data_IF_915290010449
#
_entry.id   IF_915290010449
#
_cell.length_a   1.000
_cell.length_b   1.000
_cell.length_c   1.000
_cell.angle_alpha   90.00
_cell.angle_beta   90.00
_cell.angle_gamma   90.00
#
_symmetry.space_group_name_H-M   'P 1'
#
loop_
_entity.id
_entity.type
_entity.pdbx_description
1 polymer ?
#
# COMPACT_ATOMS: atom_id res chain seq x y z
N UNK A 1 -6.30 18.36 -9.71
CA UNK A 1 -6.43 18.70 -8.69
C UNK A 1 -7.36 19.88 -7.97
N UNK A 2 -6.95 20.96 -8.44
CA UNK A 2 -7.50 22.25 -8.40
C UNK A 2 -9.03 22.49 -8.40
N UNK A 3 -9.50 22.19 -9.30
CA UNK A 3 -11.10 21.57 -9.87
C UNK A 3 -11.64 20.94 -9.24
N UNK A 4 -10.86 20.00 -7.89
CA UNK A 4 -11.66 19.58 -7.46
C UNK A 4 -11.65 20.20 -5.53
N UNK A 5 -10.95 21.71 -5.64
CA UNK A 5 -10.73 22.28 -4.68
C UNK A 5 -12.31 23.53 -4.76
N UNK A 6 -11.80 23.73 -6.21
CA UNK A 6 -13.26 24.35 -6.07
C UNK A 6 -14.90 24.11 -6.20
N UNK A 7 -14.74 22.36 -5.96
CA UNK A 7 -16.22 21.92 -5.83
C UNK A 7 -16.64 21.91 -4.38
N UNK A 8 -17.31 21.71 -3.90
CA UNK A 8 -18.04 21.38 -2.56
C UNK A 8 -17.64 19.38 -2.21
N UNK A 9 -16.46 19.11 -2.73
CA UNK A 9 -16.22 17.82 -2.43
C UNK A 9 -16.00 17.80 -0.48
N UNK A 10 -17.02 16.60 -0.26
CA UNK A 10 -16.44 16.08 1.33
C UNK A 10 -15.10 15.48 1.33
N UNK A 11 -14.91 14.53 0.36
CA UNK A 11 -14.00 13.55 -0.09
C UNK A 11 -13.12 13.66 -1.34
N UNK A 12 -11.66 13.68 -1.30
CA UNK A 12 -10.55 13.40 -2.29
C UNK A 12 -10.14 12.12 -2.69
N UNK A 13 -10.23 11.18 -3.33
CA UNK A 13 -9.71 10.17 -3.67
C UNK A 13 -8.23 10.63 -4.91
N UNK A 14 -6.98 10.48 -3.83
CA UNK A 14 -5.85 10.40 -4.58
C UNK A 14 -5.41 8.88 -5.17
N UNK A 15 -5.33 8.69 -6.48
CA UNK A 15 -5.04 7.38 -7.28
C UNK A 15 -3.82 8.18 -8.26
N UNK A 16 -2.99 8.97 -7.92
CA UNK A 16 -1.98 9.65 -9.17
C UNK A 16 -0.80 9.29 -9.03
N UNK A 17 -0.14 9.75 -8.05
CA UNK A 17 1.39 9.36 -7.56
C UNK A 17 1.88 9.87 -6.20
N UNK A 18 3.43 9.16 -6.14
CA UNK A 18 3.67 9.67 -5.39
C UNK A 18 3.86 11.45 -4.77
N UNK A 19 4.06 11.74 -5.89
CA UNK A 19 4.40 13.31 -6.29
C UNK A 19 2.83 14.38 -5.96
N UNK A 20 1.97 13.70 -6.38
CA UNK A 20 0.76 13.94 -6.31
C UNK A 20 0.36 14.54 -4.50
N UNK A 21 0.50 13.33 -3.58
CA UNK A 21 0.63 12.79 -2.65
C UNK A 21 2.01 13.91 -1.89
N UNK A 22 2.75 14.26 -2.28
CA UNK A 22 3.97 15.00 -1.52
C UNK A 22 3.41 16.94 -1.85
N UNK A 23 2.54 17.08 -3.16
CA UNK A 23 2.63 18.69 -3.23
C UNK A 23 0.92 18.74 -2.84
N UNK A 24 -0.05 17.76 -2.59
CA UNK A 24 -1.34 18.18 -2.15
C UNK A 24 -2.15 18.00 -1.18
N UNK A 25 -1.87 16.44 -0.41
CA UNK A 25 -2.10 15.98 0.35
C UNK A 25 -2.29 16.56 2.23
N UNK A 26 -1.23 17.51 2.51
CA UNK A 26 -1.28 18.47 3.64
C UNK A 26 -2.13 19.81 3.39
N UNK A 27 -1.94 20.51 2.08
CA UNK A 27 -2.99 21.67 1.74
C UNK A 27 -4.35 20.84 2.15
N UNK A 28 -4.13 20.13 1.08
CA UNK A 28 -6.16 19.33 1.45
C UNK A 28 -6.48 18.83 3.07
N UNK A 29 -6.08 18.74 3.98
CA UNK A 29 -6.05 18.11 5.02
C UNK A 29 -6.31 19.30 5.76
N UNK A 30 -5.55 20.35 5.78
CA UNK A 30 -5.67 21.95 6.22
C UNK A 30 -6.90 22.21 5.78
N UNK A 31 -7.35 22.43 4.87
CA UNK A 31 -8.62 22.78 4.02
C UNK A 31 -9.93 21.95 5.27
N UNK A 32 -9.69 20.86 5.81
CA UNK A 32 -10.57 19.78 6.49
C UNK A 32 -11.27 19.24 5.48
N UNK A 33 -10.79 18.63 4.44
CA UNK A 33 -11.34 17.74 3.41
C UNK A 33 -10.49 16.33 3.89
N UNK A 34 -11.45 15.44 3.77
CA UNK A 34 -10.85 13.78 3.95
C UNK A 34 -10.35 13.57 2.24
N UNK A 35 -8.91 13.31 2.66
CA UNK A 35 -8.41 12.34 1.89
C UNK A 35 -8.04 10.86 2.05
N UNK A 36 -8.75 9.88 0.73
CA UNK A 36 -8.27 8.58 0.57
C UNK A 36 -6.81 8.67 -0.28
N UNK A 37 -5.87 8.05 0.46
CA UNK A 37 -4.56 7.90 -0.23
C UNK A 37 -4.43 6.30 -0.82
N UNK A 38 -3.68 6.49 -1.85
CA UNK A 38 -3.72 4.97 -2.62
C UNK A 38 -1.91 5.12 -2.86
N UNK A 39 -1.54 5.95 -2.96
CA UNK A 39 0.07 5.84 -3.41
C UNK A 39 0.96 6.31 -2.22
N UNK A 40 0.16 5.17 -1.43
CA UNK A 40 0.69 5.40 0.58
C UNK A 40 2.27 5.17 0.41
N UNK A 41 3.07 4.33 -0.22
CA UNK A 41 4.52 4.56 -0.45
C UNK A 41 5.14 6.14 0.05
N UNK A 42 4.41 7.00 -0.60
CA UNK A 42 4.87 8.59 -0.08
C UNK A 42 4.66 9.13 1.06
N UNK A 43 3.68 8.42 2.11
CA UNK A 43 4.27 8.05 3.72
C UNK A 43 4.85 7.26 4.19
N UNK A 44 6.39 6.73 3.79
CA UNK A 44 7.14 6.40 4.08
C UNK A 44 7.95 7.21 4.43
N UNK A 45 7.76 8.46 4.13
CA UNK A 45 8.46 9.85 4.60
C UNK A 45 7.52 10.40 5.50
N UNK A 46 8.38 10.08 6.90
CA UNK A 46 8.02 10.46 8.36
C UNK A 46 7.66 12.18 8.66
N UNK A 47 8.42 13.03 7.70
CA UNK A 47 8.19 14.62 8.19
C UNK A 47 7.07 14.82 7.32
N UNK A 48 6.68 14.23 5.93
CA UNK A 48 5.33 14.14 4.96
C UNK A 48 4.02 13.19 5.73
N UNK A 49 4.40 12.07 6.16
CA UNK A 49 3.33 11.45 7.52
C UNK A 49 3.12 12.40 8.35
N UNK A 50 3.70 13.39 9.43
CA UNK A 50 3.48 13.66 10.21
C UNK A 50 2.80 15.08 10.38
N UNK A 51 3.32 15.59 9.20
CA UNK A 51 2.34 16.93 8.78
C UNK A 51 1.42 16.67 7.79
N UNK A 52 0.95 15.42 8.25
CA UNK A 52 -0.28 15.48 7.07
C UNK A 52 -1.76 14.55 8.34
N UNK A 53 -0.76 13.75 9.35
CA UNK A 53 -1.50 13.26 10.74
C UNK A 53 -1.92 14.61 11.14
N UNK A 54 -1.00 16.11 11.11
CA UNK A 54 -1.55 16.76 11.94
C UNK A 54 -2.49 17.75 11.43
N UNK A 55 -2.06 18.09 10.07
CA UNK A 55 -3.01 18.47 9.18
C UNK A 55 -4.81 18.49 9.14
N UNK A 56 -4.79 16.97 9.20
CA UNK A 56 -6.04 16.08 9.40
C UNK A 56 -6.58 16.42 10.74
N UNK A 57 -6.07 16.44 11.73
CA UNK A 57 -6.51 16.56 13.47
C UNK A 57 -7.00 17.91 13.07
N UNK A 58 -5.93 19.19 12.72
CA UNK A 58 -6.41 20.32 12.81
C UNK A 58 -7.62 20.63 12.16
N UNK A 59 -7.67 20.50 10.86
CA UNK A 59 -8.55 20.35 9.53
C UNK A 59 -10.27 19.97 9.72
N UNK A 60 -9.85 18.89 10.93
CA UNK A 60 -11.38 18.02 10.68
C UNK A 60 -11.25 17.24 9.41
N UNK A 61 -10.26 16.73 8.91
CA UNK A 61 -10.63 15.91 7.64
C UNK A 61 -10.28 14.74 8.07
N UNK A 62 -10.17 13.78 7.49
CA UNK A 62 -9.44 12.22 7.49
C UNK A 62 -8.35 11.57 6.59
N UNK A 63 -7.88 11.79 7.05
CA UNK A 63 -6.55 11.17 6.48
C UNK A 63 -6.71 9.08 6.44
N UNK A 64 -7.07 8.73 5.30
CA UNK A 64 -7.34 7.72 4.89
C UNK A 64 -6.68 6.53 4.08
N UNK A 65 -6.12 5.62 4.42
CA UNK A 65 -5.32 4.80 3.41
C UNK A 65 -6.04 3.53 3.43
N UNK A 66 -6.28 3.12 2.27
CA UNK A 66 -7.26 1.87 2.53
C UNK A 66 -6.44 0.54 2.04
N UNK A 67 -6.51 -0.69 2.28
CA UNK A 67 -6.15 -1.54 2.05
C UNK A 67 -5.37 -2.07 0.74
N UNK A 68 -5.84 -1.89 -0.11
CA UNK A 68 -5.21 -1.69 -1.34
C UNK A 68 -5.29 -3.08 -2.05
N UNK A 69 -4.76 -3.83 -2.56
CA UNK A 69 -4.54 -4.88 -3.28
C UNK A 69 -4.52 -6.01 -2.05
N UNK A 70 -4.35 -5.94 -0.73
CA UNK A 70 -3.95 -6.74 0.40
C UNK A 70 -5.31 -6.78 1.60
N UNK A 71 -4.98 -7.77 2.58
CA UNK A 71 -6.33 -8.16 3.38
C UNK A 71 -6.17 -8.13 4.27
N UNK A 72 -6.74 -8.52 5.75
CA UNK A 72 -6.60 -8.90 6.99
C UNK A 72 -5.76 -8.03 8.16
N UNK A 73 -5.80 -6.36 7.34
CA UNK A 73 -5.43 -5.36 8.70
C UNK A 73 -5.73 -5.26 9.65
N UNK A 74 -7.19 -5.41 9.76
CA UNK A 74 -7.46 -5.82 11.29
C UNK A 74 -7.01 -7.30 11.82
N UNK A 75 -6.73 -7.77 11.54
CA UNK A 75 -5.92 -9.08 11.82
C UNK A 75 -4.67 -8.42 12.40
N UNK A 76 -4.11 -7.67 12.01
CA UNK A 76 -2.93 -6.82 11.83
C UNK A 76 -2.56 -6.03 13.10
N UNK A 77 -3.71 -4.73 13.23
CA UNK A 77 -3.88 -4.25 13.86
C UNK A 77 -4.11 -5.02 15.42
N UNK A 78 -4.93 -5.88 15.63
CA UNK A 78 -5.39 -6.60 16.81
C UNK A 78 -4.19 -7.86 17.58
N UNK A 79 -3.42 -8.02 16.56
CA UNK A 79 -2.10 -8.32 16.90
C UNK A 79 -0.68 -7.71 17.46
N UNK A 80 -0.84 -5.93 16.83
CA UNK A 80 0.40 -5.52 17.05
C UNK A 80 -0.22 -4.49 18.18
N UNK A 81 -1.36 -4.45 18.74
CA UNK A 81 -2.32 -4.16 20.23
C UNK A 81 -1.66 -5.13 20.95
N UNK A 82 -1.67 -6.31 21.07
CA UNK A 82 -0.79 -7.37 21.91
C UNK A 82 0.66 -7.58 21.69
N UNK A 83 0.74 -7.06 21.19
CA UNK A 83 2.41 -6.96 20.61
C UNK A 83 2.91 -7.63 19.32
N UNK A 84 3.50 -7.45 19.09
CA UNK A 84 4.03 -8.63 17.42
C UNK A 84 5.48 -8.61 17.44
N UNK A 85 6.16 -10.02 17.39
CA UNK A 85 7.39 -9.89 16.97
C UNK A 85 8.02 -9.77 15.33
N UNK A 86 7.33 -10.21 14.51
CA UNK A 86 7.29 -10.18 13.35
C UNK A 86 6.03 -9.67 12.09
N UNK A 87 6.53 -9.11 11.32
CA UNK A 87 5.18 -8.65 10.24
C UNK A 87 6.76 -8.91 8.69
N UNK A 88 6.14 -9.62 7.95
CA UNK A 88 6.25 -9.60 6.92
C UNK A 88 5.56 -9.73 5.43
N UNK A 89 6.00 -8.98 4.01
CA UNK A 89 5.60 -9.78 3.28
C UNK A 89 6.09 -9.66 1.69
N UNK A 90 5.70 -11.26 1.24
CA UNK A 90 6.28 -11.19 -0.35
C UNK A 90 5.27 -10.65 -1.42
N UNK A 91 5.80 -10.21 -2.28
CA UNK A 91 5.40 -9.47 -3.31
C UNK A 91 5.73 -10.18 -4.41
N UNK A 92 5.50 -11.09 -5.17
CA UNK A 92 5.70 -12.14 -6.39
C UNK A 92 4.77 -11.64 -7.61
N UNK A 93 5.33 -11.36 -8.76
CA UNK A 93 4.67 -11.15 -9.79
C UNK A 93 5.06 -11.79 -11.04
N UNK A 94 4.59 -12.45 -12.24
CA UNK A 94 5.12 -12.76 -13.39
C UNK A 94 6.30 -11.66 -13.84
N UNK A 95 7.80 -12.49 -14.14
CA UNK A 95 8.46 -11.35 -14.74
C UNK A 95 8.43 -10.32 -15.30
N UNK A 96 7.42 -10.28 -16.54
CA UNK A 96 7.14 -9.40 -17.39
C UNK A 96 6.94 -8.16 -16.61
N UNK A 97 5.97 -8.73 -15.39
CA UNK A 97 5.66 -7.15 -14.47
C UNK A 97 6.92 -6.11 -14.01
N UNK A 98 8.14 -6.89 -14.14
CA UNK A 98 9.02 -6.63 -13.11
C UNK A 98 9.99 -5.31 -14.27
N UNK A 99 9.75 -5.68 -15.45
CA UNK A 99 10.51 -4.94 -16.60
C UNK A 99 10.30 -3.52 -16.27
N UNK A 100 10.93 -2.72 -17.52
CA UNK A 100 10.80 -1.17 -16.79
C UNK A 100 11.53 -0.57 -15.89
N UNK A 101 11.57 -1.45 -14.61
CA UNK A 101 11.88 -0.67 -13.42
C UNK A 101 13.38 -0.86 -13.16
N UNK A 102 13.71 0.68 -12.54
CA UNK A 102 15.32 1.07 -12.78
C UNK A 102 16.13 0.12 -11.60
N UNK A 103 15.21 -0.16 -10.85
CA UNK A 103 16.26 -0.61 -9.91
C UNK A 103 16.47 -2.16 -10.41
N UNK A 104 15.24 -3.53 -10.90
CA UNK A 104 15.33 -4.35 -11.51
C UNK A 104 16.81 -4.22 -12.70
N UNK A 105 16.65 -3.41 -13.54
CA UNK A 105 16.98 -3.26 -14.78
C UNK A 105 18.84 -3.34 -14.13
N UNK A 106 18.88 -2.31 -13.37
CA UNK A 106 20.14 -2.56 -11.82
C UNK A 106 20.92 -3.90 -11.55
N UNK A 107 20.09 -4.59 -11.42
CA UNK A 107 20.34 -5.96 -10.70
C UNK A 107 21.25 -6.94 -12.09
N UNK A 108 20.98 -6.53 -13.51
CA UNK A 108 21.63 -7.28 -14.26
C UNK A 108 20.47 -8.80 -14.87
N UNK A 109 19.63 -8.93 -14.30
CA UNK A 109 18.55 -10.03 -14.08
C UNK A 109 17.85 -10.38 -15.79
N UNK A 110 17.83 -11.30 -16.31
CA UNK A 110 17.21 -11.54 -17.98
C UNK A 110 16.12 -12.54 -16.71
N UNK A 111 15.17 -11.60 -17.28
CA UNK A 111 13.63 -12.09 -16.63
C UNK A 111 12.78 -12.79 -18.06
N UNK A 112 13.48 -12.60 -19.15
CA UNK A 112 13.02 -13.43 -20.11
C UNK A 112 13.36 -15.01 -20.13
N UNK A 113 14.65 -15.08 -19.32
CA UNK A 113 15.25 -16.73 -19.27
C UNK A 113 14.97 -16.82 -17.84
N UNK A 114 13.98 -16.70 -17.60
CA UNK A 114 13.79 -16.95 -16.02
C UNK A 114 13.24 -18.14 -16.22
N UNK A 115 13.98 -19.10 -15.00
CA UNK A 115 13.31 -20.73 -14.94
C UNK A 115 12.50 -20.82 -13.82
N UNK A 116 13.13 -20.65 -12.66
CA UNK A 116 12.98 -20.63 -10.90
C UNK A 116 12.54 -19.27 -10.15
N UNK A 117 11.77 -19.27 -9.47
CA UNK A 117 11.73 -17.95 -8.62
C UNK A 117 12.92 -17.21 -8.05
N UNK A 118 12.61 -15.73 -8.34
CA UNK A 118 13.96 -15.14 -8.29
C UNK A 118 13.35 -13.87 -7.16
N UNK A 119 13.98 -14.06 -6.25
CA UNK A 119 14.31 -12.81 -5.09
C UNK A 119 15.29 -11.26 -6.05
N UNK A 120 14.55 -10.75 -6.35
CA UNK A 120 14.75 -9.17 -6.22
C UNK A 120 15.12 -8.21 -5.72
N UNK A 121 14.21 -8.14 -4.16
CA UNK A 121 14.62 -7.54 -2.66
C UNK A 121 14.44 -8.40 -1.87
N UNK A 122 14.80 -7.91 -0.80
CA UNK A 122 14.57 -8.70 0.45
C UNK A 122 14.97 -7.74 1.42
N UNK A 123 14.20 -7.11 2.02
CA UNK A 123 14.94 -6.22 3.24
C UNK A 123 14.21 -5.44 4.10
N UNK A 124 14.24 -4.28 4.87
CA UNK A 124 13.06 -3.58 5.12
C UNK A 124 12.54 -2.88 4.16
N UNK A 125 10.84 -2.90 4.96
CA UNK A 125 9.69 -2.23 3.79
C UNK A 125 10.26 -0.35 3.51
N UNK A 126 10.92 0.05 4.52
CA UNK A 126 11.39 1.25 4.25
C UNK A 126 12.82 1.57 3.54
N UNK A 127 13.63 0.51 2.85
CA UNK A 127 14.39 0.36 1.80
C UNK A 127 14.08 -0.03 0.27
N UNK A 128 13.15 -1.22 0.71
CA UNK A 128 12.31 -1.51 -0.46
C UNK A 128 10.95 -0.91 -1.33
N UNK A 129 10.50 0.05 -0.34
CA UNK A 129 9.45 0.43 -1.08
C UNK A 129 9.53 2.22 -2.13
N UNK A 130 10.60 2.86 -2.11
CA UNK A 130 11.54 3.16 -2.77
C UNK A 130 11.85 2.98 -4.16
N UNK A 131 12.29 1.85 -4.03
CA UNK A 131 12.79 1.22 -5.43
C UNK A 131 11.36 0.55 -6.45
N UNK A 132 10.39 0.30 -6.01
CA UNK A 132 9.28 -0.50 -6.68
C UNK A 132 8.35 0.45 -7.11
N UNK A 133 8.25 2.04 -6.96
CA UNK A 133 6.45 2.55 -7.05
C UNK A 133 5.95 2.29 -8.27
N UNK A 134 4.78 2.05 -7.39
CA UNK A 134 3.21 1.59 -7.55
C UNK A 134 3.33 0.29 -7.18
N UNK A 135 4.03 -0.50 -7.34
CA UNK A 135 3.80 -2.25 -7.34
C UNK A 135 3.78 -2.54 -5.52
N UNK A 136 4.72 -1.79 -4.85
CA UNK A 136 5.06 -2.06 -3.32
C UNK A 136 4.30 -1.17 -2.14
N UNK A 137 3.36 -0.31 -3.02
CA UNK A 137 2.48 0.33 -2.20
C UNK A 137 1.31 -0.43 -0.89
N UNK A 138 1.50 -1.66 -1.43
CA UNK A 138 0.64 -2.55 -0.53
C UNK A 138 1.84 -2.79 0.83
N UNK A 139 3.16 -2.79 0.76
CA UNK A 139 4.02 -2.70 1.73
C UNK A 139 4.15 -1.96 2.63
N UNK A 140 3.93 -0.64 1.61
CA UNK A 140 3.78 0.92 2.75
C UNK A 140 1.90 0.77 4.14
N UNK A 141 1.15 0.76 2.99
CA UNK A 141 -0.42 0.14 3.87
C UNK A 141 -0.17 -1.08 4.68
N UNK A 142 0.85 -2.31 4.68
CA UNK A 142 1.23 -3.07 5.74
C UNK A 142 1.89 -2.02 7.13
N UNK A 143 2.78 -1.43 6.64
CA UNK A 143 3.81 -0.87 7.14
C UNK A 143 3.18 -0.18 8.41
N UNK A 144 1.97 1.08 7.94
CA UNK A 144 1.64 1.87 8.35
C UNK A 144 0.35 1.64 9.27
N UNK A 145 -0.44 0.37 8.93
CA UNK A 145 -1.54 0.00 9.83
C UNK A 145 -0.82 -1.43 10.82
N UNK A 146 0.55 -1.33 10.97
CA UNK A 146 1.42 -2.80 11.20
C UNK A 146 2.51 -1.94 12.50
N UNK A 147 3.51 -2.15 12.20
CA UNK A 147 4.88 -2.42 12.94
C UNK A 147 5.76 -1.32 12.84
N UNK A 148 5.27 -0.10 11.37
CA UNK A 148 6.41 0.28 10.85
C UNK A 148 7.25 -0.21 9.84
N UNK A 149 8.02 0.97 8.96
CA UNK A 149 8.35 0.85 7.61
C UNK A 149 9.33 0.08 7.89
N UNK A 150 11.14 0.26 9.26
CA UNK A 150 11.75 -0.38 9.82
C UNK A 150 12.06 -1.56 9.47
N UNK A 151 10.61 -2.43 10.66
CA UNK A 151 10.56 -3.16 11.13
C UNK A 151 9.68 -4.00 10.36
N UNK A 152 8.56 -3.56 9.28
CA UNK A 152 8.23 -4.82 8.28
C UNK A 152 9.05 -4.68 7.43
N UNK A 153 9.48 -6.64 7.08
CA UNK A 153 10.01 -6.85 5.88
C UNK A 153 9.33 -7.32 4.86
N UNK A 154 10.09 -6.92 3.42
CA UNK A 154 9.42 -7.09 2.70
C UNK A 154 10.47 -7.70 1.74
N UNK A 155 9.85 -9.52 0.79
CA UNK A 155 10.38 -9.70 -0.09
C UNK A 155 9.59 -9.44 -1.82
N UNK A 156 10.47 -9.23 -2.53
CA UNK A 156 9.76 -8.97 -4.00
C UNK A 156 10.66 -9.99 -4.88
N UNK A 157 9.76 -10.53 -6.03
CA UNK A 157 9.96 -11.92 -6.25
C UNK A 157 9.46 -11.99 -7.91
N UNK A 158 10.37 -12.40 -8.79
CA UNK A 158 10.01 -12.69 -9.85
C UNK A 158 9.71 -13.72 -10.03
N UNK A 159 8.29 -14.29 -10.40
CA UNK A 159 7.91 -15.63 -10.41
C UNK A 159 7.43 -16.44 -11.57
N UNK A 160 8.51 -17.03 -12.53
CA UNK A 160 8.22 -17.39 -13.96
C UNK A 160 6.67 -18.38 -13.61
N UNK A 161 5.91 -18.98 -12.59
CA UNK A 161 4.92 -20.20 -12.42
C UNK A 161 3.85 -19.36 -12.09
N UNK A 162 4.22 -17.99 -11.95
CA UNK A 162 2.77 -16.99 -11.20
C UNK A 162 2.32 -16.76 -12.42
N UNK A 163 0.94 -16.74 -12.54
CA UNK A 163 -0.48 -16.30 -13.38
C UNK A 163 -0.63 -14.72 -12.75
N UNK A 164 -1.10 -14.66 -11.59
CA UNK A 164 -1.58 -13.41 -11.00
C UNK A 164 -0.68 -12.97 -9.93
N UNK A 165 -0.55 -11.60 -9.24
CA UNK A 165 -0.22 -10.63 -8.65
C UNK A 165 0.21 -11.20 -7.22
N UNK A 166 0.99 -12.07 -6.60
CA UNK A 166 0.53 -12.99 -5.37
C UNK A 166 1.20 -12.40 -4.36
N UNK A 167 0.48 -12.04 -3.15
CA UNK A 167 0.57 -10.83 -2.46
C UNK A 167 0.28 -12.21 -1.15
N UNK A 168 1.82 -12.32 -0.40
CA UNK A 168 1.90 -13.23 0.89
C UNK A 168 1.98 -12.32 2.08
N UNK A 169 1.57 -12.38 3.25
CA UNK A 169 1.54 -11.59 4.48
C UNK A 169 1.56 -12.34 5.83
N UNK A 170 2.92 -12.64 6.45
CA UNK A 170 2.86 -13.31 7.82
C UNK A 170 3.05 -12.51 8.61
N UNK A 171 2.28 -13.10 9.90
CA UNK A 171 2.45 -12.52 10.86
C UNK A 171 2.67 -13.08 12.33
N UNK A 172 3.68 -12.99 13.34
CA UNK A 172 3.57 -13.61 13.91
C UNK A 172 4.27 -12.94 15.31
N UNK A 173 3.24 -13.02 16.56
CA UNK A 173 3.29 -12.79 17.83
C UNK A 173 2.39 -13.34 18.93
N UNK A 174 2.13 -12.53 20.03
CA UNK A 174 2.09 -13.14 21.10
C UNK A 174 0.57 -13.83 21.07
N UNK A 175 0.07 -13.03 20.23
CA UNK A 175 -1.71 -14.07 19.71
C UNK A 175 -1.50 -15.02 18.67
N UNK A 176 -0.19 -15.37 18.38
CA UNK A 176 -0.01 -16.80 17.40
C UNK A 176 0.10 -16.26 16.53
N UNK A 177 0.66 -16.81 15.37
CA UNK A 177 0.67 -16.63 13.91
C UNK A 177 -0.13 -16.98 13.23
N UNK A 178 -0.40 -16.13 11.71
CA UNK A 178 -1.04 -15.91 10.83
C UNK A 178 -0.40 -15.98 9.37
N UNK A 179 -1.55 -16.14 8.44
CA UNK A 179 -0.86 -15.80 7.24
C UNK A 179 -2.31 -15.57 6.00
N UNK A 180 -1.67 -14.17 5.10
CA UNK A 180 -2.48 -14.14 4.53
C UNK A 180 -2.37 -13.82 2.96
N UNK A 181 -2.79 -14.93 2.12
CA UNK A 181 -2.34 -14.88 0.82
C UNK A 181 -3.23 -14.09 -0.28
N UNK A 182 -2.96 -13.43 -1.06
CA UNK A 182 -4.25 -12.64 -2.05
C UNK A 182 -3.44 -12.73 -3.40
N UNK A 183 -3.98 -14.09 -4.38
CA UNK A 183 -4.26 -13.78 -5.12
C UNK A 183 -4.48 -12.81 -6.33
N UNK A 184 -3.94 -11.76 -7.11
CA UNK A 184 -4.81 -10.59 -7.39
C UNK A 184 -5.20 -10.36 -8.98
N UNK A 185 -6.28 -10.36 -9.71
CA UNK A 185 -6.16 -10.26 -11.10
C UNK A 185 -5.49 -8.68 -11.50
N UNK A 186 -5.15 -8.53 -12.24
CA UNK A 186 -4.28 -7.29 -12.67
C UNK A 186 -5.17 -6.21 -13.17
N UNK A 187 -5.73 -4.86 -13.20
CA UNK A 187 -6.59 -4.29 -13.92
C UNK A 187 -6.18 -4.45 -15.17
N UNK A 188 -7.67 -4.23 -16.02
CA UNK A 188 -7.62 -4.23 -17.47
C UNK A 188 -6.44 -3.18 -18.11
N UNK A 189 -6.98 -2.09 -17.66
CA UNK A 189 -6.24 -0.77 -17.80
C UNK A 189 -4.50 -0.62 -17.67
N UNK A 190 -4.62 -1.34 -16.60
CA UNK A 190 -3.14 -1.48 -16.00
C UNK A 190 -2.87 -2.67 -15.33
N UNK A 191 -1.80 -2.97 -15.80
CA UNK A 191 -1.89 -4.72 -15.22
C UNK A 191 -0.43 -4.55 -14.44
N UNK A 192 -0.04 -3.07 -13.60
CA UNK A 192 0.69 -3.25 -12.13
C UNK A 192 -0.23 -2.81 -11.70
N UNK A 193 -1.38 -2.94 -11.76
CA UNK A 193 -1.79 -2.37 -10.33
C UNK A 193 -3.38 -3.79 -10.58
N UNK A 194 -2.78 -4.40 -8.77
CA UNK A 194 -4.05 -4.93 -8.58
C UNK A 194 -5.41 -4.58 -8.85
N UNK A 195 -7.19 -5.00 -9.71
CA UNK A 195 -7.60 -4.74 -9.34
C UNK A 195 -8.75 -4.48 -8.29
N UNK A 196 -8.62 -5.67 -7.31
CA UNK A 196 -8.89 -5.27 -6.12
C UNK A 196 -8.25 -4.09 -4.73
N UNK A 197 -7.35 -3.11 -5.47
CA UNK A 197 -6.92 -2.15 -4.88
C UNK A 197 -7.87 -0.62 -5.47
N UNK A 198 -8.46 -0.76 -6.91
CA UNK A 198 -9.12 0.28 -7.06
C UNK A 198 -10.86 -0.10 -6.19
N UNK A 199 -10.93 -1.66 -6.11
CA UNK A 199 -12.34 -1.63 -5.37
C UNK A 199 -12.47 -1.28 -3.83
N UNK A 200 -10.99 -1.49 -3.51
CA UNK A 200 -10.46 -0.79 -1.93
C UNK A 200 -10.49 0.18 -1.89
N UNK A 201 -10.46 1.34 -3.08
CA UNK A 201 -10.71 2.78 -3.04
C UNK A 201 -12.34 2.90 -3.02
N UNK A 202 -12.91 2.51 -3.99
CA UNK A 202 -14.36 2.27 -3.87
C UNK A 202 -14.86 2.17 -2.46
N UNK A 203 -14.48 0.85 -1.78
CA UNK A 203 -15.27 0.35 -0.38
C UNK A 203 -14.88 1.35 0.51
N UNK A 204 -13.43 2.33 0.77
CA UNK A 204 -13.14 3.57 1.34
C UNK A 204 -14.01 4.75 1.16
N UNK A 205 -14.86 5.03 -0.15
CA UNK A 205 -15.63 5.99 -0.14
C UNK A 205 -16.56 5.63 -0.01
N UNK A 206 -17.26 4.48 0.16
CA UNK A 206 -18.95 4.04 0.95
C UNK A 206 -18.83 3.85 2.09
N UNK A 207 -17.70 3.60 3.00
CA UNK A 207 -17.40 3.72 3.99
C UNK A 207 -17.67 4.65 4.76
N UNK A 208 -17.11 5.87 3.94
CA UNK A 208 -17.18 7.58 4.80
C UNK A 208 -18.64 8.04 4.23
N UNK A 209 -19.51 7.24 3.41
CA UNK A 209 -20.65 7.69 3.45
C UNK A 209 -21.59 6.88 4.64
N UNK A 210 -21.42 5.68 5.44
CA UNK A 210 -21.95 4.53 5.51
C UNK A 210 -21.77 5.79 7.00
N UNK A 211 -23.15 5.72 7.86
CA UNK A 211 -23.25 6.41 9.40
C UNK A 211 -23.14 4.61 10.02
N UNK A 212 -22.83 4.54 11.43
CA UNK A 212 -23.60 4.10 12.42
C UNK A 212 -22.98 2.14 12.56
N UNK A 213 -22.28 1.74 11.23
CA UNK A 213 -22.46 0.73 11.14
C UNK A 213 -20.71 0.17 10.85
N UNK A 214 -19.93 -0.50 11.38
CA UNK A 214 -19.05 -1.32 10.71
C UNK A 214 -18.56 -2.54 11.07
N UNK A 215 -17.90 -3.39 10.08
CA UNK A 215 -17.35 -4.72 10.22
C UNK A 215 -16.28 -4.69 10.10
N UNK A 216 -15.29 -5.47 10.75
CA UNK A 216 -14.18 -6.15 10.37
C UNK A 216 -13.30 -4.73 9.55
N UNK A 217 -12.90 -3.62 9.90
CA UNK A 217 -12.39 -2.99 9.42
C UNK A 217 -11.19 -2.16 10.44
#
# INVERSE_FOLDING_TARGET
MEAALKKRADVVLEAASHDAVREHLVPMLERGLSVIVLSAGALGDDALRAAAESAAARGGGLLYVPSGGIGGLDALKGACAAGVDAVSIRVAKPPVAWKGIPFVEGLGVDLDALREPKVLFSGPAREGVPHFPQNVNIAAVLSLAGIGFDRTRLEVVADPGLTFNTHTISVAGRTGRFQVVLENVPSPENPKTAWLACYSALAAVKALGARGVRYGT
#
